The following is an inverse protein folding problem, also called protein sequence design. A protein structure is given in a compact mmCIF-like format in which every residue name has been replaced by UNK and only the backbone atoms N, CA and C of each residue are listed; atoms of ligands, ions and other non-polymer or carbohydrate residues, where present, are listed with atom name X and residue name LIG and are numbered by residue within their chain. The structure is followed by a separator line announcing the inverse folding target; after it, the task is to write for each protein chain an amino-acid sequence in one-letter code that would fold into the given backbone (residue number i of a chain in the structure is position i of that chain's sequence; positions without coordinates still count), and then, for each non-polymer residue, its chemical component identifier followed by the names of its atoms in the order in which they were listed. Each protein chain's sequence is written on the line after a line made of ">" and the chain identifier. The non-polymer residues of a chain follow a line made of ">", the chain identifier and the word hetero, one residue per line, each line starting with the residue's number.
data_IF_097872583606
#
_entry.id   IF_097872583606
#
_cell.length_a   1.000
_cell.length_b   1.000
_cell.length_c   1.000
_cell.angle_alpha   90.00
_cell.angle_beta   90.00
_cell.angle_gamma   90.00
#
_symmetry.space_group_name_H-M   'P 1'
#
loop_
_entity.id
_entity.type
_entity.pdbx_description
1 polymer ?
#
# COMPACT_ATOMS: atom_id res chain seq x y z
N UNK A 1 -12.52 11.06 -10.75
CA UNK A 1 -13.43 10.45 -10.09
C UNK A 1 -12.03 10.27 -9.05
N UNK A 2 -11.90 10.36 -7.88
CA UNK A 2 -10.74 10.83 -7.19
C UNK A 2 -10.83 10.16 -5.72
N UNK A 3 -11.89 8.89 -5.66
CA UNK A 3 -12.80 9.16 -4.30
C UNK A 3 -11.80 7.52 -3.51
N UNK A 4 -10.54 7.25 -4.01
CA UNK A 4 -9.96 5.75 -3.49
C UNK A 4 -8.99 6.73 -2.79
N UNK A 5 -8.40 6.72 -1.76
CA UNK A 5 -7.47 7.74 -1.07
C UNK A 5 -6.59 5.91 -0.26
N UNK A 6 -5.41 5.83 -0.66
CA UNK A 6 -4.68 5.11 0.12
C UNK A 6 -3.41 5.61 0.98
N UNK A 7 -3.11 5.33 2.01
CA UNK A 7 -1.96 5.45 2.78
C UNK A 7 -1.12 5.04 2.77
N UNK A 8 0.48 4.85 2.38
CA UNK A 8 1.82 4.08 2.85
C UNK A 8 2.69 4.64 3.69
N UNK A 9 2.79 3.57 4.43
CA UNK A 9 4.05 3.96 5.62
C UNK A 9 5.21 3.11 5.50
N UNK A 10 6.17 3.38 5.14
CA UNK A 10 8.25 2.94 4.54
C UNK A 10 8.45 2.58 6.53
N UNK A 11 8.50 1.18 6.39
CA UNK A 11 9.32 0.86 7.81
C UNK A 11 10.44 0.36 6.94
N UNK A 12 11.57 -0.46 8.13
CA UNK A 12 12.58 -1.00 7.91
C UNK A 12 11.86 -2.72 7.49
N UNK A 13 12.55 -3.11 6.44
CA UNK A 13 11.72 -4.50 5.68
C UNK A 13 10.10 -4.52 5.46
N UNK A 14 9.81 -3.25 5.73
CA UNK A 14 7.81 -3.70 5.14
C UNK A 14 7.18 -2.54 4.67
N UNK A 15 6.64 -2.62 3.67
CA UNK A 15 5.62 -1.56 3.25
C UNK A 15 4.31 -1.80 3.75
N UNK A 16 3.80 -0.61 4.23
CA UNK A 16 2.40 -0.90 4.91
C UNK A 16 1.76 -0.03 4.15
N UNK A 17 0.28 -1.00 3.60
CA UNK A 17 -0.82 0.37 2.67
C UNK A 17 -1.97 -0.02 3.53
N UNK A 18 -3.46 1.13 3.68
CA UNK A 18 -4.07 0.59 3.89
C UNK A 18 -5.52 2.00 3.53
N UNK A 19 -6.47 2.13 3.46
CA UNK A 19 -7.46 2.67 2.98
C UNK A 19 -7.71 3.78 3.84
N UNK A 20 -7.32 5.08 3.61
CA UNK A 20 -6.87 6.18 4.58
C UNK A 20 -8.56 6.62 5.42
N UNK A 21 -9.47 6.04 4.34
CA UNK A 21 -10.97 6.10 4.99
C UNK A 21 -12.23 5.26 5.63
N UNK A 22 -10.68 4.43 5.49
CA UNK A 22 -11.25 3.12 7.03
C UNK A 22 -10.02 2.89 7.43
N UNK A 23 -9.92 3.78 8.32
CA UNK A 23 -8.74 3.40 9.83
C UNK A 23 -8.64 2.51 10.52
N UNK A 24 -9.65 1.71 11.02
CA UNK A 24 -9.84 0.31 11.86
C UNK A 24 -9.90 -0.47 10.63
N UNK A 25 -9.79 -0.87 9.27
CA UNK A 25 -10.05 -1.43 8.11
C UNK A 25 -8.76 -2.25 8.02
N UNK A 26 -8.81 -3.41 7.19
CA UNK A 26 -7.57 -3.95 6.87
C UNK A 26 -6.32 -3.38 6.69
N UNK A 27 -5.40 -3.61 6.94
CA UNK A 27 -3.94 -3.33 6.56
C UNK A 27 -2.80 -4.43 5.63
N UNK A 28 -2.41 -4.34 4.86
CA UNK A 28 -1.49 -4.91 4.24
C UNK A 28 0.03 -4.28 4.62
N UNK A 29 0.79 -5.73 4.89
CA UNK A 29 2.15 -5.71 4.82
C UNK A 29 3.24 -6.37 3.94
N UNK A 30 4.04 -5.50 3.03
CA UNK A 30 4.31 -6.26 2.30
C UNK A 30 6.25 -5.86 2.21
N UNK A 31 6.50 -7.38 1.72
CA UNK A 31 8.21 -6.71 1.91
C UNK A 31 8.54 -5.65 0.88
N UNK A 32 9.43 -5.23 0.66
CA UNK A 32 9.84 -4.06 -0.25
C UNK A 32 10.33 -4.53 -1.58
N UNK A 33 10.11 -6.25 -2.01
CA UNK A 33 9.98 -6.99 -3.16
C UNK A 33 8.89 -7.16 -3.28
N UNK A 34 8.13 -7.79 -2.82
CA UNK A 34 6.81 -7.86 -3.14
C UNK A 34 6.06 -6.42 -3.41
N UNK A 35 6.10 -5.08 -2.65
CA UNK A 35 5.86 -4.10 -3.06
C UNK A 35 6.46 -3.23 -4.95
N UNK A 36 7.61 -3.46 -4.76
CA UNK A 36 8.06 -3.32 -5.92
C UNK A 36 7.83 -3.87 -7.50
N UNK A 37 7.42 -5.37 -7.29
CA UNK A 37 7.06 -6.17 -8.29
C UNK A 37 5.31 -5.60 -8.52
N UNK A 38 4.93 -5.44 -7.26
CA UNK A 38 3.43 -4.88 -7.12
C UNK A 38 3.09 -3.50 -8.03
N UNK A 39 4.12 -2.65 -7.71
CA UNK A 39 3.99 -1.42 -8.40
C UNK A 39 4.46 -1.49 -10.09
N UNK A 40 5.46 -2.46 -10.13
CA UNK A 40 5.71 -2.57 -11.63
C UNK A 40 4.54 -3.29 -12.25
N UNK A 41 3.62 -3.81 -11.74
CA UNK A 41 2.64 -4.66 -12.45
C UNK A 41 1.60 -3.75 -12.53
N UNK A 42 0.86 -3.17 -11.72
CA UNK A 42 0.00 -1.85 -12.33
C UNK A 42 0.23 -0.68 -12.45
N UNK A 43 1.20 -0.34 -12.65
CA UNK A 43 1.90 0.71 -13.78
C UNK A 43 1.89 0.35 -14.97
N UNK A 44 0.36 1.04 -15.45
CA UNK A 44 0.32 1.15 -17.12
C UNK A 44 1.13 2.04 -17.74
#
# INVERSE_FOLDING_TARGET
>A
DGNSCVEIAVTPGTIHVRDSKHQTGPRLALTQATWTAFVSTVRH
#
